data_IF_741169877735
#
_entry.id   IF_741169877735
#
_cell.length_a   1.000
_cell.length_b   1.000
_cell.length_c   1.000
_cell.angle_alpha   90.00
_cell.angle_beta   90.00
_cell.angle_gamma   90.00
#
_symmetry.space_group_name_H-M   'P 1'
#
loop_
_entity.id
_entity.type
_entity.pdbx_description
1 polymer ?
#
# COMPACT_ATOMS: atom_id res chain seq x y z
N UNK A 1 18.46 -36.12 -45.81
CA UNK A 1 19.29 -35.75 -44.99
C UNK A 1 18.84 -34.86 -43.95
N UNK A 2 18.60 -34.83 -42.61
CA UNK A 2 19.38 -34.23 -41.64
C UNK A 2 20.12 -33.66 -40.97
N UNK A 3 20.37 -32.66 -40.80
CA UNK A 3 21.22 -32.09 -39.96
C UNK A 3 20.57 -31.01 -39.33
N UNK A 4 20.90 -30.64 -37.66
CA UNK A 4 19.90 -29.36 -36.97
C UNK A 4 21.20 -28.32 -36.96
N UNK A 5 19.86 -27.33 -36.55
CA UNK A 5 19.97 -25.93 -35.95
C UNK A 5 20.97 -26.09 -34.88
N UNK A 6 21.48 -24.83 -33.80
CA UNK A 6 22.32 -25.34 -32.94
C UNK A 6 20.98 -24.61 -32.19
N UNK A 7 20.69 -25.07 -30.95
CA UNK A 7 19.58 -25.29 -29.77
C UNK A 7 20.55 -24.11 -29.01
N UNK A 8 19.48 -22.82 -29.30
CA UNK A 8 19.75 -21.82 -27.77
C UNK A 8 19.37 -22.48 -26.30
N UNK A 9 20.74 -21.90 -25.36
CA UNK A 9 20.67 -22.40 -24.04
C UNK A 9 19.40 -20.89 -23.76
N UNK A 10 18.14 -21.35 -23.01
CA UNK A 10 17.58 -20.56 -22.03
C UNK A 10 18.66 -19.82 -21.08
N UNK A 11 18.07 -18.35 -20.77
CA UNK A 11 18.47 -17.61 -19.78
C UNK A 11 17.84 -16.40 -19.62
N UNK A 12 16.97 -16.54 -20.07
CA UNK A 12 15.75 -14.96 -19.83
C UNK A 12 15.06 -15.06 -18.06
N UNK A 13 16.38 -15.74 -16.96
CA UNK A 13 16.17 -15.49 -15.52
C UNK A 13 16.59 -14.05 -15.08
N UNK A 14 15.08 -13.46 -15.29
CA UNK A 14 15.04 -11.97 -14.88
C UNK A 14 14.03 -11.10 -14.84
N UNK A 15 12.85 -11.95 -14.54
CA UNK A 15 11.54 -11.48 -14.35
C UNK A 15 11.75 -10.95 -12.74
N UNK A 16 12.63 -9.76 -12.17
CA UNK A 16 12.23 -9.19 -10.92
C UNK A 16 10.71 -8.47 -10.69
N UNK A 17 10.44 -9.28 -9.56
CA UNK A 17 8.93 -9.46 -9.00
C UNK A 17 8.80 -7.76 -8.57
N UNK A 18 8.85 -6.76 -9.77
CA UNK A 18 7.94 -5.63 -9.02
C UNK A 18 6.27 -5.54 -9.28
N UNK A 19 5.90 -6.42 -8.01
CA UNK A 19 4.62 -6.27 -7.53
C UNK A 19 5.06 -5.28 -6.36
N UNK A 20 4.75 -4.21 -6.14
CA UNK A 20 4.55 -3.72 -4.95
C UNK A 20 3.97 -1.83 -5.78
N UNK A 21 2.05 -1.91 -5.63
CA UNK A 21 1.34 -1.23 -5.80
C UNK A 21 2.02 0.08 -5.49
N UNK A 22 0.79 1.41 -6.08
CA UNK A 22 1.08 3.07 -5.74
C UNK A 22 1.17 3.07 -4.26
N UNK A 23 2.53 3.73 -3.91
CA UNK A 23 2.41 4.72 -3.17
C UNK A 23 1.98 4.46 -1.64
N UNK A 24 1.91 3.21 -1.07
CA UNK A 24 1.75 2.79 0.66
C UNK A 24 3.19 3.27 1.47
N UNK A 25 3.44 4.53 1.85
CA UNK A 25 4.38 4.97 2.84
C UNK A 25 4.43 3.61 4.22
N UNK A 26 5.41 3.10 4.45
CA UNK A 26 5.17 2.49 5.44
C UNK A 26 4.95 2.98 7.07
N UNK A 27 4.51 4.27 7.16
CA UNK A 27 3.80 5.13 7.94
C UNK A 27 2.30 5.43 8.03
N UNK A 28 1.89 5.62 6.88
CA UNK A 28 0.69 6.17 6.60
C UNK A 28 -0.20 4.93 6.43
N UNK A 29 -0.60 4.72 7.96
CA UNK A 29 -1.74 3.58 8.44
C UNK A 29 -1.78 3.59 10.04
N UNK A 30 -0.42 4.10 10.82
CA UNK A 30 -0.79 3.90 12.33
C UNK A 30 -1.78 4.51 12.49
N UNK A 31 -2.52 5.54 11.94
CA UNK A 31 -4.00 6.13 12.41
C UNK A 31 -4.68 6.18 11.19
N UNK A 32 -5.24 5.19 10.81
CA UNK A 32 -6.20 5.29 9.43
C UNK A 32 -6.99 5.62 9.60
N UNK A 33 -7.68 6.10 10.87
CA UNK A 33 -9.19 7.28 10.83
C UNK A 33 -8.61 8.76 11.04
N UNK A 34 -7.31 9.06 11.22
CA UNK A 34 -6.70 10.64 11.50
C UNK A 34 -6.10 10.83 9.87
N UNK A 35 -5.52 9.38 9.07
CA UNK A 35 -5.13 9.81 7.77
C UNK A 35 -6.02 10.28 6.67
N UNK A 36 -7.32 9.69 7.37
CA UNK A 36 -8.88 10.22 6.59
C UNK A 36 -9.54 10.76 6.74
N UNK A 37 -8.69 12.08 7.41
CA UNK A 37 -9.05 13.56 7.99
C UNK A 37 -8.30 14.50 7.56
N UNK A 38 -8.42 14.87 6.89
CA UNK A 38 -7.54 16.11 6.03
C UNK A 38 -8.36 17.49 6.38
N UNK A 39 -9.77 17.29 6.88
CA UNK A 39 -10.52 18.81 7.02
C UNK A 39 -11.47 18.09 7.66
N UNK A 40 -11.97 19.79 8.72
CA UNK A 40 -12.73 19.32 9.55
C UNK A 40 -14.00 18.71 9.00
N UNK A 41 -14.47 18.86 7.63
CA UNK A 41 -15.81 18.70 7.33
C UNK A 41 -15.45 16.53 6.99
N UNK A 42 -14.70 16.33 6.58
CA UNK A 42 -14.70 14.62 7.15
C UNK A 42 -14.96 14.54 8.33
N UNK A 43 -15.00 14.53 9.46
CA UNK A 43 -15.06 14.11 10.74
C UNK A 43 -16.08 13.89 10.38
N UNK A 44 -17.50 14.98 10.29
CA UNK A 44 -18.99 14.79 9.75
C UNK A 44 -19.64 13.82 8.98
N UNK A 45 -18.94 12.89 8.46
CA UNK A 45 -18.73 12.22 7.58
C UNK A 45 -18.47 10.91 8.38
N UNK A 46 -18.03 11.12 9.72
CA UNK A 46 -17.29 9.56 10.54
C UNK A 46 -18.91 9.36 11.32
N UNK A 47 -18.81 8.20 11.96
CA UNK A 47 -20.04 7.54 12.62
C UNK A 47 -19.39 8.45 14.12
N UNK A 48 -20.25 8.06 15.49
CA UNK A 48 -19.74 8.70 16.57
C UNK A 48 -18.64 7.56 17.35
N UNK A 49 -18.54 5.95 17.01
CA UNK A 49 -17.85 5.00 17.45
C UNK A 49 -16.15 5.64 16.50
N UNK A 50 -16.22 6.10 15.24
CA UNK A 50 -15.04 6.69 14.62
C UNK A 50 -14.41 7.52 15.04
N UNK A 51 -15.69 8.51 15.49
CA UNK A 51 -14.94 10.00 16.06
C UNK A 51 -14.14 9.38 17.09
N UNK A 52 -14.73 8.24 18.22
CA UNK A 52 -14.09 8.33 19.68
C UNK A 52 -12.87 7.43 19.18
N UNK A 53 -12.49 6.30 17.80
CA UNK A 53 -11.59 6.00 17.98
C UNK A 53 -10.32 7.30 17.15
N UNK A 54 -10.59 7.86 16.21
CA UNK A 54 -10.00 9.03 15.95
C UNK A 54 -9.29 9.95 17.38
N UNK A 55 -9.95 9.95 18.02
CA UNK A 55 -9.78 10.93 19.56
C UNK A 55 -8.30 9.85 19.79
N UNK A 56 -8.83 8.97 20.32
CA UNK A 56 -7.78 7.68 20.73
C UNK A 56 -6.45 7.51 20.28
N UNK A 57 -6.65 7.76 18.53
CA UNK A 57 -5.56 7.73 17.79
C UNK A 57 -4.85 9.07 17.83
N UNK A 58 -5.42 10.28 17.72
CA UNK A 58 -4.92 11.65 18.35
C UNK A 58 -3.94 11.98 19.63
N UNK A 59 -4.25 11.36 20.67
CA UNK A 59 -3.87 11.16 22.06
C UNK A 59 -2.72 10.07 21.94
N UNK A 60 -2.48 9.34 21.15
CA UNK A 60 -1.69 8.35 21.02
C UNK A 60 -0.32 8.93 20.32
N UNK A 61 -0.68 10.02 19.52
CA UNK A 61 0.34 10.31 19.06
C UNK A 61 1.19 11.85 19.25
N UNK A 62 0.49 12.30 20.44
CA UNK A 62 0.90 13.09 21.59
C UNK A 62 1.89 13.04 22.40
#
# INVERSE_FOLDING_TARGET
MDQPTPQQPAGTAGFGAGRTGPGGEPTRGRFPLLDRVSYPADLRNLSIEQLRQLAEELRAET
#
